data_IF_937904739658
#
_entry.id   IF_937904739658
#
_cell.length_a   1.000
_cell.length_b   1.000
_cell.length_c   1.000
_cell.angle_alpha   90.00
_cell.angle_beta   90.00
_cell.angle_gamma   90.00
#
_symmetry.space_group_name_H-M   'P 1'
#
loop_
_entity.id
_entity.type
_entity.pdbx_description
1 polymer ?
#
# COMPACT_ATOMS: atom_id res chain seq x y z
N UNK A 1 23.67 -39.18 -10.80
CA UNK A 1 22.72 -40.40 -10.86
C UNK A 1 21.34 -38.70 -10.96
N UNK A 2 20.48 -39.04 -12.20
CA UNK A 2 19.64 -37.96 -12.93
C UNK A 2 18.73 -37.26 -11.49
N UNK A 3 18.94 -36.20 -10.96
CA UNK A 3 18.08 -35.39 -10.37
C UNK A 3 16.64 -35.30 -10.86
N UNK A 4 15.23 -35.94 -10.13
CA UNK A 4 14.10 -35.77 -11.08
C UNK A 4 14.21 -34.37 -11.13
N UNK A 5 12.82 -33.69 -12.02
CA UNK A 5 12.77 -32.51 -12.10
C UNK A 5 12.17 -32.20 -10.49
N UNK A 6 11.54 -32.77 -9.85
CA UNK A 6 10.51 -32.59 -8.98
C UNK A 6 11.83 -32.03 -8.02
N UNK A 7 12.74 -32.98 -7.72
CA UNK A 7 14.55 -32.77 -6.25
C UNK A 7 14.72 -31.27 -7.03
N UNK A 8 14.68 -31.35 -8.12
CA UNK A 8 16.05 -29.73 -8.31
C UNK A 8 14.88 -28.68 -8.17
N UNK A 9 13.43 -28.70 -8.69
CA UNK A 9 12.56 -28.12 -7.81
C UNK A 9 11.97 -27.79 -6.51
N UNK A 10 11.81 -28.65 -5.81
CA UNK A 10 12.23 -28.63 -4.41
C UNK A 10 13.17 -28.60 -3.79
N UNK A 11 14.40 -27.82 -3.93
CA UNK A 11 15.42 -27.42 -3.36
C UNK A 11 15.50 -26.32 -4.43
N UNK A 12 15.50 -25.56 -5.28
CA UNK A 12 14.74 -24.55 -5.87
C UNK A 12 14.26 -23.62 -4.75
N UNK A 13 13.08 -24.12 -3.92
CA UNK A 13 11.60 -23.70 -3.66
C UNK A 13 12.08 -23.54 -2.27
N UNK A 14 13.33 -24.27 -1.36
CA UNK A 14 13.63 -23.81 -0.21
C UNK A 14 13.94 -22.79 0.51
N UNK A 15 14.40 -22.11 -0.50
CA UNK A 15 15.56 -20.51 -0.61
C UNK A 15 15.09 -19.29 -1.08
N UNK A 16 13.91 -18.69 -0.67
CA UNK A 16 13.18 -17.82 -1.00
C UNK A 16 13.61 -16.47 -0.60
N UNK A 17 14.59 -15.86 -1.47
CA UNK A 17 15.79 -15.07 -1.09
C UNK A 17 14.84 -13.76 -1.34
N UNK A 18 14.26 -13.33 -2.39
CA UNK A 18 13.18 -11.87 -2.55
C UNK A 18 12.19 -11.83 -1.46
N UNK A 19 11.09 -12.97 -0.66
CA UNK A 19 10.46 -12.75 0.20
C UNK A 19 11.16 -12.32 1.69
N UNK A 20 12.02 -12.74 1.66
CA UNK A 20 12.93 -12.65 2.89
C UNK A 20 13.66 -11.03 3.29
N UNK A 21 13.68 -10.72 2.03
CA UNK A 21 14.69 -9.25 2.08
C UNK A 21 13.42 -8.10 2.15
N UNK A 22 11.97 -8.22 1.17
CA UNK A 22 10.83 -7.63 1.54
C UNK A 22 10.28 -7.67 2.72
N UNK A 23 10.34 -8.80 3.72
CA UNK A 23 9.99 -8.90 4.64
C UNK A 23 11.02 -8.13 5.88
N UNK A 24 12.54 -8.02 5.81
CA UNK A 24 13.19 -7.52 6.08
C UNK A 24 12.75 -5.90 6.35
N UNK A 25 12.76 -5.65 4.91
CA UNK A 25 12.63 -3.85 4.66
C UNK A 25 11.30 -4.18 5.20
N UNK A 26 10.37 -4.63 5.42
CA UNK A 26 8.72 -4.33 5.68
C UNK A 26 8.81 -3.46 7.28
N UNK A 27 9.61 -5.21 7.85
CA UNK A 27 10.00 -4.52 9.39
C UNK A 27 10.71 -3.69 9.68
N UNK A 28 12.19 -3.28 9.15
CA UNK A 28 12.54 -2.12 9.54
C UNK A 28 11.58 -0.62 8.82
N UNK A 29 10.59 -0.83 7.91
CA UNK A 29 9.82 0.30 8.01
C UNK A 29 8.94 0.18 9.07
N UNK A 30 8.52 -0.65 9.56
CA UNK A 30 7.49 -1.01 10.51
C UNK A 30 8.26 -0.26 12.17
N UNK A 31 9.40 -0.58 12.20
CA UNK A 31 10.05 0.08 13.42
C UNK A 31 10.17 1.37 13.18
N UNK A 32 10.45 1.91 11.79
CA UNK A 32 10.64 3.41 11.86
C UNK A 32 9.04 4.49 12.12
N UNK A 33 8.20 3.64 11.53
CA UNK A 33 6.70 3.80 11.69
C UNK A 33 6.58 3.73 13.08
N UNK A 34 6.83 3.10 13.66
CA UNK A 34 6.63 3.13 15.22
C UNK A 34 7.46 4.04 15.89
N UNK A 35 8.50 4.51 15.69
CA UNK A 35 9.22 5.44 16.26
C UNK A 35 8.70 6.80 16.23
N UNK A 36 8.21 6.70 14.66
CA UNK A 36 7.08 8.15 14.01
C UNK A 36 5.84 8.64 14.94
N UNK A 37 5.40 7.10 14.95
CA UNK A 37 4.13 7.17 15.78
C UNK A 37 3.99 7.93 17.61
N UNK A 38 5.06 7.15 18.04
CA UNK A 38 5.75 7.78 19.35
C UNK A 38 6.16 8.87 19.53
N UNK A 39 7.00 9.57 18.32
CA UNK A 39 7.45 11.04 18.54
C UNK A 39 7.31 11.89 18.01
N UNK A 40 6.26 11.94 16.83
CA UNK A 40 5.47 13.01 16.50
C UNK A 40 4.44 13.55 17.07
N UNK A 41 4.22 14.48 17.00
CA UNK A 41 3.00 15.78 17.54
C UNK A 41 3.49 16.00 19.09
N UNK A 42 4.98 16.23 19.48
CA UNK A 42 5.60 16.55 20.76
C UNK A 42 5.37 17.88 20.82
N UNK A 43 5.23 19.02 22.12
CA UNK A 43 4.98 19.99 22.31
C UNK A 43 6.22 20.96 23.00
N UNK A 44 6.93 21.99 22.38
CA UNK A 44 7.40 22.41 23.74
C UNK A 44 7.03 24.22 23.82
N UNK A 45 6.82 23.66 25.27
CA UNK A 45 5.54 25.16 25.87
C UNK A 45 6.22 26.41 25.68
N UNK A 46 7.35 26.69 25.14
CA UNK A 46 8.37 27.88 25.45
C UNK A 46 8.12 28.09 23.73
N UNK A 47 7.52 27.35 22.94
CA UNK A 47 7.07 27.64 21.32
C UNK A 47 6.07 28.05 21.15
N UNK A 48 5.30 28.67 20.15
CA UNK A 48 4.29 29.13 19.30
C UNK A 48 3.63 27.67 18.15
N UNK A 49 2.38 28.12 18.67
CA UNK A 49 2.20 26.78 17.58
C UNK A 49 2.48 26.26 16.32
N UNK A 50 3.00 27.28 15.36
CA UNK A 50 3.85 27.56 14.49
C UNK A 50 5.37 26.86 14.69
N UNK A 51 6.04 27.27 15.75
CA UNK A 51 7.50 26.71 15.58
C UNK A 51 7.29 25.14 16.08
N UNK A 52 6.69 24.89 17.19
CA UNK A 52 6.02 23.59 17.19
C UNK A 52 5.92 22.57 15.83
N UNK A 53 4.96 22.95 15.15
CA UNK A 53 4.68 22.51 13.75
C UNK A 53 5.91 22.34 13.07
N UNK A 54 6.87 23.61 12.72
CA UNK A 54 8.30 23.44 12.02
C UNK A 54 9.23 22.78 13.15
N UNK A 55 9.18 22.34 13.75
CA UNK A 55 9.98 21.10 14.21
C UNK A 55 9.44 20.01 14.20
N UNK A 56 8.21 19.38 14.29
CA UNK A 56 8.12 18.11 14.70
C UNK A 56 7.82 18.15 12.36
N UNK A 57 7.77 19.13 12.03
CA UNK A 57 8.13 19.03 10.35
C UNK A 57 9.91 18.87 10.29
N UNK A 58 10.77 19.10 10.89
CA UNK A 58 12.29 19.03 10.70
C UNK A 58 12.10 17.33 11.42
N UNK A 59 11.45 17.02 12.63
CA UNK A 59 11.93 15.98 13.30
C UNK A 59 11.15 14.40 12.08
N UNK A 60 9.77 14.62 11.67
CA UNK A 60 9.36 13.92 10.34
C UNK A 60 10.53 13.49 9.19
N UNK A 61 10.80 14.73 8.77
CA UNK A 61 12.21 14.46 8.02
C UNK A 61 13.22 13.83 8.17
N UNK A 62 13.82 13.97 9.58
CA UNK A 62 15.07 13.54 10.26
C UNK A 62 14.68 11.69 10.53
N UNK A 63 13.09 11.18 10.83
CA UNK A 63 12.66 9.90 10.96
C UNK A 63 12.87 9.33 9.32
N UNK A 64 12.40 10.04 8.61
CA UNK A 64 12.59 9.16 6.90
C UNK A 64 13.68 9.35 6.53
N UNK A 65 14.95 10.12 6.87
CA UNK A 65 16.20 10.04 6.77
C UNK A 65 16.79 8.90 7.38
N UNK A 66 16.67 8.92 8.51
CA UNK A 66 16.89 7.61 9.14
C UNK A 66 16.98 5.77 8.83
N UNK A 67 15.36 6.21 8.48
CA UNK A 67 14.53 5.14 7.74
C UNK A 67 15.42 5.16 6.98
N UNK A 68 15.41 5.64 5.56
CA UNK A 68 16.71 5.25 4.16
C UNK A 68 17.56 4.96 4.46
N UNK A 69 18.42 5.49 5.62
CA UNK A 69 19.93 5.00 5.95
C UNK A 69 20.13 3.96 6.47
N UNK A 70 19.20 3.72 7.19
CA UNK A 70 18.86 2.08 7.89
C UNK A 70 18.74 1.14 6.77
N UNK A 71 18.20 1.55 5.60
CA UNK A 71 17.86 0.83 4.38
C UNK A 71 19.01 0.83 3.53
N UNK A 72 19.63 1.65 3.54
CA UNK A 72 21.33 1.89 2.77
C UNK A 72 21.71 0.94 3.31
N UNK A 73 22.16 0.97 4.52
CA UNK A 73 23.01 0.10 5.55
C UNK A 73 22.79 -1.65 5.36
N UNK A 74 21.47 -1.71 6.11
CA UNK A 74 20.96 -3.15 5.70
C UNK A 74 21.29 -3.60 4.36
N UNK A 75 21.49 -3.24 2.92
CA UNK A 75 21.43 -3.40 1.39
C UNK A 75 22.95 -3.30 1.74
N UNK A 76 23.76 -2.58 1.94
CA UNK A 76 25.34 -2.51 2.37
C UNK A 76 25.98 -3.92 2.86
N UNK A 77 25.49 -4.16 3.82
CA UNK A 77 26.05 -5.08 5.12
C UNK A 77 25.59 -6.37 4.88
N UNK A 78 23.84 -6.79 4.87
CA UNK A 78 23.21 -7.87 5.39
C UNK A 78 22.86 -8.40 3.95
N UNK A 79 22.57 -7.54 2.94
CA UNK A 79 22.15 -8.28 1.90
C UNK A 79 23.15 -8.29 0.56
N UNK A 80 24.43 -7.52 0.55
CA UNK A 80 25.52 -7.77 0.17
C UNK A 80 26.05 -9.28 0.38
N UNK A 81 26.72 -9.32 2.13
CA UNK A 81 26.95 -10.33 2.17
C UNK A 81 26.68 -11.51 2.01
N UNK A 82 24.59 -11.84 2.34
CA UNK A 82 24.20 -13.28 2.58
C UNK A 82 24.13 -13.56 0.92
N UNK A 83 23.53 -12.71 0.25
CA UNK A 83 23.72 -12.60 -1.25
C UNK A 83 24.61 -13.70 -2.00
N UNK A 84 25.97 -12.67 -1.64
CA UNK A 84 27.38 -13.01 -2.04
C UNK A 84 27.43 -14.69 -1.52
N UNK A 85 27.06 -14.93 -0.31
CA UNK A 85 27.55 -16.01 -0.05
C UNK A 85 26.56 -17.17 -0.73
N UNK A 86 25.34 -16.54 -0.59
CA UNK A 86 24.21 -17.70 -1.20
C UNK A 86 24.61 -17.80 -2.83
N UNK A 87 25.10 -16.82 -3.92
CA UNK A 87 25.49 -16.84 -5.26
C UNK A 87 26.68 -18.11 -5.20
N UNK A 88 27.72 -17.76 -4.20
CA UNK A 88 28.87 -18.56 -4.04
C UNK A 88 28.30 -20.39 -3.72
N UNK A 89 27.50 -20.60 -3.41
CA UNK A 89 27.25 -21.56 -2.54
C UNK A 89 26.25 -22.09 -3.65
N UNK A 90 25.35 -21.25 -4.33
CA UNK A 90 24.51 -22.06 -5.74
C UNK A 90 25.36 -22.16 -6.65
N UNK A 91 26.46 -21.44 -7.27
CA UNK A 91 27.31 -21.69 -7.85
C UNK A 91 27.86 -23.19 -7.98
N UNK A 92 28.77 -23.27 -7.25
CA UNK A 92 29.15 -24.32 -6.41
C UNK A 92 28.18 -25.54 -6.61
N UNK A 93 26.82 -25.54 -6.49
CA UNK A 93 26.30 -26.69 -6.28
C UNK A 93 25.79 -26.86 -7.52
N UNK A 94 25.50 -25.68 -8.98
CA UNK A 94 25.18 -26.07 -9.48
C UNK A 94 26.36 -27.04 -10.27
N UNK A 95 27.67 -25.99 -10.36
CA UNK A 95 28.52 -26.72 -11.08
C UNK A 95 28.88 -28.33 -10.75
N UNK A 96 28.75 -28.66 -9.13
CA UNK A 96 28.74 -30.04 -8.82
C UNK A 96 27.84 -31.04 -8.76
N UNK A 97 26.65 -30.76 -9.48
CA UNK A 97 25.41 -31.57 -9.20
C UNK A 97 24.69 -31.32 -10.60
N UNK A 98 24.71 -30.51 -11.57
CA UNK A 98 24.34 -30.41 -13.02
C UNK A 98 24.80 -30.19 -13.87
N UNK A 99 24.67 -31.44 -14.65
CA UNK A 99 25.11 -31.12 -16.35
C UNK A 99 24.84 -29.86 -16.94
N UNK A 100 25.23 -29.62 -18.23
CA UNK A 100 25.20 -27.93 -18.85
C UNK A 100 23.90 -28.19 -19.35
N UNK A 101 23.10 -29.13 -19.93
CA UNK A 101 21.80 -28.81 -20.51
C UNK A 101 20.73 -28.25 -19.41
N UNK A 102 21.09 -29.10 -18.30
CA UNK A 102 20.27 -28.92 -16.84
C UNK A 102 20.66 -27.40 -16.36
N UNK A 103 21.76 -27.04 -16.41
CA UNK A 103 22.30 -25.62 -16.36
C UNK A 103 21.37 -24.53 -16.55
N UNK A 104 20.98 -24.40 -17.93
CA UNK A 104 20.55 -23.30 -18.40
C UNK A 104 18.76 -23.68 -17.58
N UNK A 105 18.21 -24.67 -17.97
CA UNK A 105 16.92 -25.24 -17.51
C UNK A 105 17.27 -24.66 -15.81
N UNK A 106 17.48 -24.36 -15.03
CA UNK A 106 18.15 -23.77 -13.78
C UNK A 106 18.29 -22.34 -13.67
N UNK A 107 18.70 -21.84 -14.68
CA UNK A 107 19.04 -20.18 -14.47
C UNK A 107 18.01 -19.76 -14.89
N UNK A 108 16.83 -20.44 -15.94
CA UNK A 108 15.79 -19.86 -16.11
C UNK A 108 14.55 -20.16 -15.19
N UNK A 109 14.97 -21.09 -14.36
CA UNK A 109 13.85 -21.31 -13.11
C UNK A 109 13.89 -20.76 -12.11
N UNK A 110 15.66 -20.30 -11.89
CA UNK A 110 16.06 -18.90 -10.91
C UNK A 110 15.46 -17.69 -11.30
N UNK A 111 15.35 -17.37 -12.37
CA UNK A 111 14.33 -16.20 -12.86
C UNK A 111 13.76 -15.96 -12.73
N UNK A 112 12.66 -16.89 -12.51
CA UNK A 112 10.95 -16.99 -12.27
C UNK A 112 10.71 -16.96 -11.20
N UNK A 113 11.57 -17.64 -10.59
CA UNK A 113 11.15 -18.12 -8.76
C UNK A 113 11.35 -17.03 -7.88
N UNK A 114 12.14 -16.19 -8.37
CA UNK A 114 12.16 -15.02 -7.20
C UNK A 114 13.57 -15.03 -6.48
N UNK A 115 14.75 -15.89 -6.90
CA UNK A 115 15.87 -15.99 -6.58
C UNK A 115 16.90 -14.76 -6.70
N UNK A 116 15.83 -13.32 -7.18
CA UNK A 116 16.65 -12.16 -7.26
C UNK A 116 16.21 -11.22 -6.29
N UNK A 117 16.94 -10.53 -6.40
CA UNK A 117 16.80 -9.34 -4.62
C UNK A 117 15.86 -8.31 -5.30
N UNK A 118 15.33 -7.82 -4.65
CA UNK A 118 14.43 -7.23 -4.37
C UNK A 118 14.91 -5.77 -5.86
N UNK A 119 14.20 -5.42 -6.48
CA UNK A 119 15.10 -3.92 -7.56
C UNK A 119 14.16 -3.19 -6.95
N UNK A 120 15.77 -1.68 -7.43
CA UNK A 120 15.54 -0.46 -6.80
C UNK A 120 13.92 -0.16 -6.75
N UNK A 121 13.43 -0.66 -7.87
CA UNK A 121 11.88 0.14 -7.63
C UNK A 121 11.01 -0.14 -6.96
N UNK A 122 11.19 -1.67 -6.38
CA UNK A 122 10.54 -2.06 -5.34
C UNK A 122 11.03 -1.89 -3.85
N UNK A 123 12.33 -1.72 -3.65
CA UNK A 123 12.94 -0.72 -2.48
C UNK A 123 12.08 0.78 -2.45
N UNK A 124 12.33 1.65 -3.36
CA UNK A 124 11.60 2.93 -3.29
C UNK A 124 9.74 2.93 -3.40
N UNK A 125 9.68 1.35 -3.29
CA UNK A 125 7.67 1.66 -3.29
C UNK A 125 7.94 1.33 -1.76
N UNK A 126 8.28 0.38 -1.28
CA UNK A 126 7.96 0.14 -0.23
C UNK A 126 8.70 1.79 1.39
N UNK A 127 9.74 2.29 0.96
CA UNK A 127 9.79 3.60 1.07
C UNK A 127 9.53 4.52 0.96
N UNK A 128 8.38 4.55 -0.01
CA UNK A 128 7.24 5.80 -0.36
C UNK A 128 6.08 5.12 0.72
N UNK A 129 6.16 4.06 1.05
CA UNK A 129 4.24 3.78 1.39
C UNK A 129 4.91 4.04 2.73
N UNK A 130 6.44 3.94 3.77
CA UNK A 130 6.54 4.44 4.76
C UNK A 130 6.60 5.55 5.15
N UNK A 131 7.39 6.33 3.80
CA UNK A 131 7.37 7.86 4.42
C UNK A 131 6.03 8.24 4.15
N UNK A 132 5.21 7.90 3.35
CA UNK A 132 3.90 8.22 3.26
C UNK A 132 3.06 7.64 4.49
N UNK A 133 3.28 6.76 5.32
CA UNK A 133 2.49 6.66 6.58
C UNK A 133 2.53 7.44 7.81
N UNK A 134 4.61 7.73 7.33
CA UNK A 134 5.15 8.58 8.60
C UNK A 134 4.28 10.37 8.37
N UNK A 135 4.28 10.73 7.14
CA UNK A 135 3.49 12.13 6.53
C UNK A 135 2.26 11.88 7.15
N UNK A 136 1.22 11.18 7.13
CA UNK A 136 -0.09 11.09 7.50
C UNK A 136 -0.27 11.22 9.20
N UNK A 137 0.98 10.19 9.83
CA UNK A 137 1.10 10.64 11.45
C UNK A 137 1.60 11.96 11.52
N UNK A 138 2.73 12.32 11.06
CA UNK A 138 2.92 13.73 10.80
C UNK A 138 1.82 14.69 11.14
N UNK A 139 1.08 14.74 9.91
CA UNK A 139 -0.55 15.67 9.57
C UNK A 139 -1.13 15.50 10.80
N UNK A 140 -1.35 14.53 11.19
CA UNK A 140 -2.61 14.20 12.13
C UNK A 140 -2.38 14.59 13.68
N UNK A 141 -0.62 14.22 13.85
CA UNK A 141 -0.62 14.97 15.00
C UNK A 141 0.27 16.00 15.46
N UNK A 142 0.46 16.52 14.50
CA UNK A 142 1.36 17.98 14.33
C UNK A 142 0.87 19.22 13.77
N UNK A 143 0.55 19.05 12.46
CA UNK A 143 -0.31 20.36 11.46
C UNK A 143 -1.60 20.37 11.99
N UNK A 144 -2.21 18.88 12.09
CA UNK A 144 -3.88 19.23 12.54
C UNK A 144 -3.69 19.35 14.49
N UNK A 145 -4.38 20.51 15.01
CA UNK A 145 -4.19 20.19 16.59
C UNK A 145 -5.86 20.76 16.91
N UNK A 146 -6.38 20.21 18.06
CA UNK A 146 -7.47 20.48 18.31
C UNK A 146 -8.54 20.74 17.15
N UNK A 147 -8.34 19.51 16.67
CA UNK A 147 -9.05 20.01 15.06
C UNK A 147 -9.02 21.25 14.04
N UNK A 148 -7.91 21.65 14.45
CA UNK A 148 -7.97 22.86 13.15
C UNK A 148 -6.37 22.49 12.65
N UNK A 149 -6.58 23.36 11.73
CA UNK A 149 -5.26 22.88 10.62
C UNK A 149 -4.12 24.26 11.64
N UNK A 150 -2.87 24.16 12.04
CA UNK A 150 -2.14 25.20 12.31
C UNK A 150 -1.43 26.14 11.72
N UNK A 151 -1.32 25.96 10.45
CA UNK A 151 -0.74 26.22 9.10
C UNK A 151 -1.87 25.94 8.08
N UNK A 152 -1.81 27.37 7.52
CA UNK A 152 -3.24 27.29 6.17
C UNK A 152 -2.66 27.87 5.72
N UNK A 153 -1.21 28.20 4.94
CA UNK A 153 -1.04 28.81 3.57
C UNK A 153 -1.98 28.95 2.15
N UNK A 154 -1.79 29.78 1.48
CA UNK A 154 -2.72 29.85 0.48
C UNK A 154 -2.98 28.75 -0.51
N UNK A 155 -2.10 27.97 -0.54
CA UNK A 155 -2.29 26.48 -1.23
C UNK A 155 -3.08 25.99 -0.95
N UNK A 156 -2.93 25.77 0.15
CA UNK A 156 -3.98 24.69 1.42
C UNK A 156 -5.17 25.38 1.02
N UNK A 157 -5.10 26.81 1.60
CA UNK A 157 -6.57 27.37 1.41
C UNK A 157 -7.68 26.96 0.56
N UNK A 158 -6.34 26.94 -1.03
CA UNK A 158 -7.20 26.57 -2.47
C UNK A 158 -7.44 25.38 -2.89
N UNK A 159 -6.54 24.53 -2.12
CA UNK A 159 -6.53 23.15 -1.61
C UNK A 159 -8.38 23.10 -0.98
N UNK A 160 -8.54 23.34 -0.21
CA UNK A 160 -9.71 23.10 0.50
C UNK A 160 -10.98 23.47 -0.44
N UNK A 161 -10.85 25.01 -0.43
CA UNK A 161 -11.84 25.11 -1.85
C UNK A 161 -12.45 24.57 -2.97
N UNK A 162 -11.23 23.80 -3.17
CA UNK A 162 -11.16 23.50 -4.12
C UNK A 162 -11.84 21.64 -3.78
N UNK A 163 -11.81 21.59 -2.77
CA UNK A 163 -12.33 20.09 -2.40
C UNK A 163 -13.74 20.62 -1.68
N UNK A 164 -14.08 21.66 -1.34
CA UNK A 164 -15.33 21.97 -0.80
C UNK A 164 -16.46 22.37 -2.42
N UNK A 165 -15.61 23.20 -3.31
CA UNK A 165 -16.42 23.42 -4.57
C UNK A 165 -16.66 22.02 -5.15
N UNK A 166 -16.04 21.11 -5.31
CA UNK A 166 -16.46 19.60 -5.62
C UNK A 166 -17.07 18.56 -4.64
N UNK A 167 -17.36 19.43 -3.50
CA UNK A 167 -18.10 18.46 -2.52
C UNK A 167 -19.93 18.73 -2.96
N UNK A 168 -20.56 17.52 -2.73
CA UNK A 168 -22.08 17.71 -2.59
C UNK A 168 -22.13 17.52 -1.32
N UNK A 169 -23.04 18.67 -0.24
CA UNK A 169 -23.96 18.58 0.19
C UNK A 169 -24.88 17.86 0.25
N UNK A 170 -25.45 16.27 0.62
CA UNK A 170 -26.40 15.63 0.95
C UNK A 170 -27.76 15.87 0.21
N UNK A 171 -27.62 17.36 0.73
CA UNK A 171 -29.06 18.28 0.49
C UNK A 171 -29.80 18.85 -0.48
N UNK A 172 -28.67 19.10 -1.39
CA UNK A 172 -28.42 19.88 -2.43
C UNK A 172 -28.84 19.16 -3.90
N UNK A 173 -27.92 17.72 -4.78
CA UNK A 173 -27.74 17.49 -5.67
C UNK A 173 -28.84 16.75 -6.37
N UNK A 174 -30.00 17.71 -6.98
CA UNK A 174 -30.64 16.50 -7.91
C UNK A 174 -30.20 16.11 -9.01
N UNK A 175 -28.84 16.58 -9.63
CA UNK A 175 -28.07 15.92 -10.74
C UNK A 175 -26.96 16.10 -10.10
N UNK A 176 -26.13 14.99 -10.64
CA UNK A 176 -24.85 15.00 -10.46
C UNK A 176 -23.44 14.27 -9.82
N UNK A 177 -22.55 13.63 -10.99
CA UNK A 177 -21.32 12.55 -9.65
C UNK A 177 -20.74 13.95 -8.85
N UNK A 178 -20.81 13.15 -7.46
CA UNK A 178 -19.15 14.36 -6.94
C UNK A 178 -18.09 13.49 -6.40
N UNK A 179 -17.12 13.96 -6.60
CA UNK A 179 -15.95 13.43 -6.05
C UNK A 179 -15.50 13.40 -5.00
N UNK A 180 -16.33 14.43 -3.67
CA UNK A 180 -16.33 13.86 -2.03
C UNK A 180 -18.22 14.56 -1.98
N UNK A 181 -18.33 13.19 -0.46
CA UNK A 181 -19.49 13.46 -0.26
C UNK A 181 -19.60 13.94 1.17
N UNK A 182 -19.97 14.72 1.71
CA UNK A 182 -19.99 15.44 3.03
C UNK A 182 -21.48 15.31 3.44
N UNK A 183 -22.04 14.91 4.31
CA UNK A 183 -23.63 14.63 4.61
C UNK A 183 -23.92 15.42 5.51
N UNK A 184 -25.08 16.52 4.43
CA UNK A 184 -26.03 17.72 4.92
C UNK A 184 -26.18 16.99 6.41
N UNK A 185 -26.86 16.14 6.53
CA UNK A 185 -27.81 15.47 7.70
C UNK A 185 -27.17 14.79 8.56
N UNK A 186 -26.48 15.20 9.81
CA UNK A 186 -25.55 14.17 10.52
C UNK A 186 -27.58 13.81 11.80
N UNK A 187 -26.85 12.76 11.60
CA UNK A 187 -27.86 11.94 12.30
C UNK A 187 -27.06 11.45 13.72
N UNK A 188 -28.38 11.31 14.56
CA UNK A 188 -28.05 11.31 16.29
C UNK A 188 -27.08 9.83 16.37
N UNK A 189 -26.81 9.07 15.76
CA UNK A 189 -25.63 8.47 15.67
C UNK A 189 -24.23 8.34 15.71
N UNK A 190 -24.08 9.75 14.32
CA UNK A 190 -23.17 10.69 14.23
C UNK A 190 -21.92 11.00 15.16
N UNK A 191 -20.64 10.95 15.18
CA UNK A 191 -19.62 12.06 16.12
C UNK A 191 -19.96 12.98 16.57
N UNK A 192 -20.41 13.94 15.29
CA UNK A 192 -20.66 15.16 14.97
C UNK A 192 -22.19 15.70 14.98
N UNK A 193 -23.31 15.03 15.51
CA UNK A 193 -24.27 15.61 15.87
C UNK A 193 -24.58 16.66 17.12
N UNK A 194 -23.66 16.80 17.95
CA UNK A 194 -23.81 17.52 19.22
C UNK A 194 -22.49 18.53 18.59
N UNK A 195 -21.97 18.64 17.61
CA UNK A 195 -21.43 19.81 17.22
C UNK A 195 -22.31 20.89 16.06
N UNK A 196 -22.56 19.97 15.42
CA UNK A 196 -22.94 20.50 13.97
C UNK A 196 -24.58 20.08 13.66
N UNK A 197 -24.86 20.67 13.33
CA UNK A 197 -26.85 20.88 12.88
C UNK A 197 -27.00 20.32 11.07
N UNK A 198 -26.26 20.84 10.41
CA UNK A 198 -26.14 20.75 8.99
C UNK A 198 -24.67 20.77 8.61
N UNK A 199 -24.47 19.73 7.59
CA UNK A 199 -23.18 19.66 6.54
C UNK A 199 -22.75 20.73 5.85
N UNK A 200 -23.30 21.98 5.76
CA UNK A 200 -22.99 23.16 5.31
C UNK A 200 -22.08 23.84 6.29
N UNK A 201 -23.24 24.10 8.11
CA UNK A 201 -22.08 24.56 9.03
C UNK A 201 -21.05 23.82 9.48
N UNK A 202 -20.67 22.23 9.04
CA UNK A 202 -19.54 21.64 9.13
C UNK A 202 -18.46 21.56 7.98
N UNK A 203 -18.93 21.82 6.85
CA UNK A 203 -17.62 22.70 5.84
C UNK A 203 -17.15 23.83 6.01
N UNK A 204 -17.72 24.67 6.97
CA UNK A 204 -17.42 25.85 6.89
C UNK A 204 -16.61 26.00 8.25
N UNK A 205 -16.27 24.69 8.87
CA UNK A 205 -15.92 24.86 10.39
C UNK A 205 -14.40 24.64 10.00
N UNK A 206 -13.33 24.91 11.32
CA UNK A 206 -12.25 24.98 11.46
C UNK A 206 -11.96 23.10 10.78
N UNK A 207 -12.79 22.04 11.76
CA UNK A 207 -12.86 20.79 11.82
C UNK A 207 -12.99 20.43 9.89
N UNK A 208 -14.08 20.72 9.61
CA UNK A 208 -14.02 21.22 7.81
C UNK A 208 -13.54 20.71 7.04
N UNK A 209 -12.75 22.50 7.19
CA UNK A 209 -11.12 22.60 6.59
C UNK A 209 -10.23 21.41 6.87
N UNK A 210 -9.88 20.93 8.40
CA UNK A 210 -8.62 20.09 7.83
C UNK A 210 -10.06 18.59 7.21
N UNK A 211 -10.58 18.28 7.67
CA UNK A 211 -11.10 16.84 7.08
C UNK A 211 -10.93 17.07 5.36
N UNK A 212 -12.09 18.41 4.81
CA UNK A 212 -11.24 18.16 3.47
C UNK A 212 -10.20 18.48 2.92
N UNK A 213 -8.88 19.00 3.75
CA UNK A 213 -7.05 18.54 3.74
C UNK A 213 -7.18 17.32 3.67
N UNK A 214 -7.56 16.71 4.49
CA UNK A 214 -6.67 15.11 4.71
C UNK A 214 -7.77 14.42 3.91
N UNK A 215 -9.12 14.77 3.40
CA UNK A 215 -9.59 14.23 1.99
C UNK A 215 -8.54 14.11 0.98
N UNK A 216 -8.15 15.41 0.73
CA UNK A 216 -7.59 15.50 -0.42
C UNK A 216 -6.40 14.91 -0.73
N UNK A 217 -5.28 15.02 0.25
CA UNK A 217 -3.85 14.02 0.91
C UNK A 217 -4.41 12.28 0.35
N UNK A 218 -5.56 11.97 0.69
CA UNK A 218 -5.93 11.04 1.16
C UNK A 218 -6.09 10.47 -0.84
N UNK A 219 -7.12 11.21 -1.66
CA UNK A 219 -7.14 11.13 -3.10
C UNK A 219 -6.11 11.06 -3.58
N UNK A 220 -5.08 11.79 -3.24
CA UNK A 220 -3.69 11.78 -4.19
C UNK A 220 -3.07 10.68 -4.36
N UNK A 221 -2.82 10.62 -2.75
CA UNK A 221 -1.68 9.40 -2.45
C UNK A 221 -2.35 7.98 -2.54
N UNK A 222 -4.03 7.96 -3.00
CA UNK A 222 -4.43 6.36 -3.30
C UNK A 222 -3.81 5.56 -4.36
N UNK A 223 -3.76 6.53 -5.47
CA UNK A 223 -2.84 5.59 -6.70
C UNK A 223 -1.62 5.44 -6.56
N UNK A 224 -0.66 6.51 -6.36
CA UNK A 224 0.67 6.29 -5.87
C UNK A 224 0.74 4.90 -5.19
N UNK A 225 -0.01 4.94 -3.62
CA UNK A 225 0.05 3.83 -3.17
C UNK A 225 -0.08 2.65 -3.44
N UNK A 226 -1.10 2.24 -4.04
CA UNK A 226 -1.77 0.82 -4.37
C UNK A 226 -0.95 0.61 -5.44
N UNK A 227 -0.12 1.40 -6.30
CA UNK A 227 0.97 1.19 -7.57
C UNK A 227 1.97 0.56 -6.84
N UNK A 228 2.42 1.35 -6.12
CA UNK A 228 3.75 0.99 -4.77
C UNK A 228 3.32 -0.24 -4.29
N UNK A 229 2.27 -0.85 -4.04
CA UNK A 229 1.75 -2.31 -3.05
C UNK A 229 1.53 -3.29 -4.27
N UNK A 230 1.31 -2.77 -5.83
CA UNK A 230 1.78 -3.60 -6.93
C UNK A 230 2.99 -4.16 -6.75
N UNK A 231 3.77 -2.55 -6.89
CA UNK A 231 5.09 -3.49 -7.28
C UNK A 231 6.39 -4.48 -6.56
N UNK A 232 5.69 -4.07 -5.19
CA UNK A 232 5.94 -4.75 -4.27
C UNK A 232 5.59 -6.59 -3.80
N UNK A 233 4.69 -6.83 -4.28
CA UNK A 233 3.81 -8.17 -3.99
C UNK A 233 3.11 -9.04 -5.38
N UNK A 234 3.31 -8.19 -6.31
CA UNK A 234 2.96 -8.95 -7.80
C UNK A 234 3.88 -10.16 -7.51
N UNK A 235 5.21 -9.98 -7.70
CA UNK A 235 5.98 -11.21 -7.55
C UNK A 235 5.85 -12.19 -6.55
N UNK A 236 5.68 -11.90 -5.50
CA UNK A 236 5.02 -12.73 -4.08
C UNK A 236 3.65 -13.51 -4.75
N UNK A 237 2.56 -12.49 -5.12
CA UNK A 237 1.52 -12.84 -5.81
C UNK A 237 1.47 -14.67 -6.58
N UNK A 238 2.09 -14.14 -7.39
CA UNK A 238 2.68 -15.08 -8.65
C UNK A 238 2.71 -16.52 -8.18
N UNK A 239 3.62 -16.63 -7.00
CA UNK A 239 4.33 -17.50 -6.19
C UNK A 239 2.75 -17.89 -5.87
N UNK A 240 2.71 -17.61 -4.53
CA UNK A 240 1.84 -17.92 -3.46
C UNK A 240 0.40 -18.65 -3.99
N UNK A 241 0.10 -18.10 -4.83
CA UNK A 241 -1.24 -19.07 -5.58
C UNK A 241 -1.54 -18.99 -7.12
N UNK A 242 -0.68 -17.82 -7.90
CA UNK A 242 -1.28 -17.15 -9.29
C UNK A 242 -0.84 -18.84 -10.19
N UNK A 243 0.90 -19.11 -9.88
CA UNK A 243 0.66 -20.16 -10.73
C UNK A 243 0.51 -21.50 -10.74
N UNK A 244 0.03 -21.45 -9.72
CA UNK A 244 -0.37 -23.49 -9.46
C UNK A 244 -1.91 -23.06 -9.65
N UNK A 245 -2.64 -22.19 -9.45
CA UNK A 245 -3.95 -21.91 -9.91
C UNK A 245 -4.12 -21.55 -11.34
N UNK A 246 -3.24 -21.11 -11.92
CA UNK A 246 -3.26 -20.88 -13.42
C UNK A 246 -2.95 -22.42 -14.19
N UNK A 247 -1.92 -23.08 -13.54
CA UNK A 247 -1.80 -24.52 -14.06
C UNK A 247 -3.34 -25.10 -13.65
N UNK A 248 -3.71 -24.99 -12.80
CA UNK A 248 -4.93 -26.09 -12.46
C UNK A 248 -5.71 -25.14 -13.43
N UNK A 249 -6.32 -24.06 -13.91
CA UNK A 249 -6.82 -23.80 -15.29
C UNK A 249 -6.69 -24.38 -16.14
N UNK A 250 -5.61 -24.49 -16.36
CA UNK A 250 -5.18 -25.20 -18.00
C UNK A 250 -5.24 -26.72 -18.00
N UNK A 251 -5.00 -27.46 -16.85
CA UNK A 251 -5.10 -29.06 -16.72
C UNK A 251 -6.75 -29.67 -17.08
N UNK A 252 -7.87 -28.68 -16.00
CA UNK A 252 -9.07 -29.34 -16.17
C UNK A 252 -10.00 -28.34 -16.22
N UNK A 253 -10.99 -29.04 -16.74
CA UNK A 253 -12.01 -28.10 -17.01
C UNK A 253 -12.99 -28.01 -15.55
N UNK A 254 -12.68 -28.59 -14.87
CA UNK A 254 -13.53 -28.18 -13.35
C UNK A 254 -12.72 -27.48 -12.37
N UNK A 255 -11.17 -27.45 -12.75
CA UNK A 255 -10.05 -26.12 -12.03
C UNK A 255 -10.01 -25.09 -13.09
N UNK A 256 -10.72 -25.55 -14.41
CA UNK A 256 -10.93 -24.02 -14.83
C UNK A 256 -12.21 -23.37 -14.36
N UNK A 257 -13.44 -23.67 -14.04
CA UNK A 257 -14.74 -23.43 -13.61
C UNK A 257 -14.26 -22.78 -12.00
N UNK A 258 -13.66 -23.69 -11.44
CA UNK A 258 -13.53 -23.07 -9.59
C UNK A 258 -12.14 -21.90 -9.95
N UNK A 259 -11.43 -21.49 -10.82
CA UNK A 259 -10.42 -20.76 -11.03
C UNK A 259 -11.34 -19.64 -11.21
N UNK A 260 -12.11 -19.52 -12.38
CA UNK A 260 -13.12 -18.52 -13.05
C UNK A 260 -14.04 -17.94 -11.43
N UNK A 261 -14.62 -18.87 -11.04
CA UNK A 261 -15.35 -18.70 -9.67
C UNK A 261 -14.68 -17.58 -8.61
N UNK A 262 -13.48 -18.15 -8.57
CA UNK A 262 -12.01 -17.42 -7.64
C UNK A 262 -11.92 -15.80 -7.83
N UNK A 263 -11.71 -15.80 -9.53
CA UNK A 263 -11.21 -14.72 -9.97
C UNK A 263 -12.71 -13.49 -10.02
N UNK A 264 -14.13 -14.05 -10.03
CA UNK A 264 -15.22 -13.46 -10.04
C UNK A 264 -15.51 -12.62 -8.53
N UNK A 265 -15.24 -14.02 -7.73
CA UNK A 265 -15.36 -13.53 -6.13
C UNK A 265 -14.29 -12.33 -5.52
N UNK A 266 -13.19 -12.57 -6.34
CA UNK A 266 -12.43 -11.75 -5.78
C UNK A 266 -12.33 -10.27 -6.74
N UNK A 267 -13.07 -10.24 -7.90
CA UNK A 267 -13.05 -9.26 -8.44
C UNK A 267 -14.55 -8.47 -7.51
N UNK A 268 -15.29 -9.54 -6.90
CA UNK A 268 -16.95 -8.96 -6.27
C UNK A 268 -16.02 -8.47 -5.02
N UNK A 269 -14.90 -8.85 -4.02
CA UNK A 269 -14.15 -8.80 -3.17
C UNK A 269 -13.53 -7.24 -3.40
N UNK A 270 -13.06 -6.75 -4.34
CA UNK A 270 -12.31 -5.76 -5.02
C UNK A 270 -13.35 -4.67 -4.84
N UNK A 271 -14.14 -4.94 -5.90
CA UNK A 271 -15.34 -4.13 -6.02
C UNK A 271 -16.35 -3.60 -4.66
N UNK A 272 -16.24 -4.09 -3.88
CA UNK A 272 -16.95 -4.46 -2.00
C UNK A 272 -16.08 -3.36 -1.51
N UNK A 273 -14.72 -3.68 -1.68
CA UNK A 273 -13.13 -3.23 -1.29
C UNK A 273 -13.11 -1.64 -1.20
N UNK A 274 -13.57 -1.31 -3.08
CA UNK A 274 -13.57 0.04 -3.79
C UNK A 274 -14.70 0.78 -2.78
N UNK A 275 -15.97 0.17 -3.28
CA UNK A 275 -17.21 0.49 -2.00
C UNK A 275 -17.02 0.84 -0.50
N UNK A 276 -16.40 0.24 0.19
CA UNK A 276 -16.16 0.11 1.73
C UNK A 276 -14.65 1.50 1.62
N UNK A 277 -13.91 1.70 0.37
CA UNK A 277 -13.22 2.37 0.54
C UNK A 277 -13.98 3.95 0.34
N UNK A 278 -15.03 4.43 -0.30
CA UNK A 278 -15.78 5.40 -1.33
C UNK A 278 -16.81 5.87 -0.16
N UNK A 279 -17.75 4.68 0.55
CA UNK A 279 -19.12 4.94 1.47
C UNK A 279 -18.04 4.57 2.79
N UNK A 280 -17.04 4.50 3.28
CA UNK A 280 -16.46 4.24 4.45
C UNK A 280 -15.83 5.38 4.95
N UNK A 281 -14.94 5.87 3.71
CA UNK A 281 -14.56 7.44 3.43
C UNK A 281 -16.08 8.52 3.77
N UNK A 282 -17.35 8.24 3.76
CA UNK A 282 -17.81 8.99 3.55
C UNK A 282 -18.51 9.57 5.28
N UNK A 283 -17.93 9.26 6.01
CA UNK A 283 -18.37 9.81 7.46
C UNK A 283 -17.19 9.77 8.40
N UNK A 284 -17.47 8.66 9.36
CA UNK A 284 -16.81 8.89 10.53
C UNK A 284 -15.02 8.65 10.54
N UNK A 285 -14.79 7.75 9.60
CA UNK A 285 -13.28 7.22 9.40
C UNK A 285 -12.71 8.46 9.12
N UNK A 286 -12.98 9.22 8.34
CA UNK A 286 -12.31 10.82 7.61
C UNK A 286 -11.72 11.48 9.10
N UNK A 287 -12.94 11.51 9.86
CA UNK A 287 -12.57 12.40 11.12
C UNK A 287 -12.02 11.90 12.20
N UNK A 288 -12.14 10.57 12.63
CA UNK A 288 -11.62 9.43 13.38
C UNK A 288 -10.41 9.84 13.63
N UNK A 289 -9.46 10.16 12.59
CA UNK A 289 -7.78 10.67 12.53
C UNK A 289 -8.02 12.20 13.18
N UNK A 290 -8.43 12.93 12.69
CA UNK A 290 -8.80 14.47 12.98
C UNK A 290 -8.71 14.08 14.90
N UNK A 291 -10.08 14.02 15.42
CA UNK A 291 -10.74 13.98 16.77
C UNK A 291 -9.99 12.76 17.53
N UNK A 292 -9.44 12.15 17.32
CA UNK A 292 -8.91 10.81 18.20
C UNK A 292 -7.45 10.66 18.06
N UNK A 293 -6.82 11.91 17.16
CA UNK A 293 -5.46 11.79 16.99
C UNK A 293 -4.98 10.08 16.07
N UNK A 294 -3.56 10.01 17.14
CA UNK A 294 -3.04 9.05 16.56
C UNK A 294 -3.36 6.99 17.20
N UNK A 295 -4.19 7.36 17.69
CA UNK A 295 -5.43 5.88 18.08
C UNK A 295 -5.97 5.85 16.86
N UNK A 296 -6.72 7.55 16.52
CA UNK A 296 -7.71 7.33 15.10
C UNK A 296 -7.42 6.85 14.06
N UNK A 297 -5.99 7.27 13.52
CA UNK A 297 -5.54 7.25 12.55
C UNK A 297 -4.81 5.66 12.43
N UNK A 298 -4.41 4.99 13.67
CA UNK A 298 -4.80 3.21 13.99
C UNK A 298 -5.25 3.08 13.41
N UNK A 299 -6.65 2.97 13.74
CA UNK A 299 -8.11 2.03 13.73
C UNK A 299 -8.17 2.58 12.05
N UNK A 300 -7.77 3.48 11.53
CA UNK A 300 -8.25 3.79 10.20
C UNK A 300 -6.88 3.03 9.42
N UNK A 301 -6.38 2.97 9.67
CA UNK A 301 -4.80 2.46 9.30
C UNK A 301 -4.96 0.85 9.06
N UNK A 302 -5.36 0.35 10.12
CA UNK A 302 -5.65 -1.19 9.75
C UNK A 302 -6.35 -1.12 8.47
N UNK A 303 -7.20 -0.07 7.99
CA UNK A 303 -8.39 -0.27 6.32
C UNK A 303 -7.42 -0.06 5.37
N UNK A 304 -6.15 0.04 5.41
CA UNK A 304 -5.25 0.01 3.92
C UNK A 304 -4.96 -1.45 4.08
N UNK A 305 -5.14 -2.36 5.12
CA UNK A 305 -5.29 -3.59 4.66
C UNK A 305 -6.34 -3.97 3.66
N UNK A 306 -7.13 -3.89 3.24
CA UNK A 306 -8.26 -3.67 1.72
C UNK A 306 -6.96 -3.35 0.88
N UNK A 307 -6.38 -2.69 0.57
CA UNK A 307 -5.57 -2.26 -0.50
C UNK A 307 -4.54 -3.32 -0.92
N UNK A 308 -4.67 -4.71 0.28
CA UNK A 308 -3.47 -5.41 -0.27
C UNK A 308 -4.58 -6.81 -0.77
N UNK A 309 -6.23 -6.60 -0.32
CA UNK A 309 -6.94 -7.54 -1.09
C UNK A 309 -7.16 -6.63 -3.02
N UNK A 310 -7.31 -5.34 -2.99
CA UNK A 310 -7.03 -5.11 -4.33
C UNK A 310 -5.92 -5.47 -5.27
N UNK A 311 -5.05 -5.75 -4.66
CA UNK A 311 -3.82 -5.86 -5.23
C UNK A 311 -3.46 -7.65 -5.80
N UNK A 312 -4.05 -8.08 -4.77
CA UNK A 312 -4.19 -9.55 -5.14
C UNK A 312 -5.73 -10.02 -6.59
N UNK A 313 -6.49 -9.05 -5.81
CA UNK A 313 -7.94 -9.32 -6.76
C UNK A 313 -7.40 -8.99 -8.41
N UNK A 314 -6.36 -7.89 -8.19
CA UNK A 314 -5.81 -7.33 -9.68
C UNK A 314 -4.93 -8.29 -10.54
N UNK A 315 -3.64 -8.85 -9.56
CA UNK A 315 -3.13 -10.00 -9.43
C UNK A 315 -3.85 -11.14 -10.05
N UNK A 316 -4.99 -11.60 -9.82
CA UNK A 316 -5.13 -13.30 -10.81
C UNK A 316 -6.54 -12.85 -11.69
N UNK A 317 -6.82 -11.43 -11.35
CA UNK A 317 -7.70 -11.23 -13.01
C UNK A 317 -6.69 -11.01 -14.13
N UNK A 318 -5.77 -10.20 -14.07
CA UNK A 318 -4.17 -10.26 -14.73
C UNK A 318 -3.96 -11.41 -15.25
N UNK A 319 -3.28 -12.89 -14.22
CA UNK A 319 -3.53 -14.06 -15.16
C UNK A 319 -4.49 -14.57 -15.59
N UNK A 320 -5.69 -14.31 -15.33
CA UNK A 320 -7.12 -15.28 -15.73
C UNK A 320 -6.92 -14.41 -17.13
N UNK A 321 -6.84 -13.02 -17.22
CA UNK A 321 -6.93 -12.47 -18.75
C UNK A 321 -5.91 -13.09 -19.36
N UNK A 322 -4.88 -13.35 -19.08
CA UNK A 322 -3.57 -13.67 -19.89
C UNK A 322 -3.61 -15.01 -20.17
N UNK A 323 -4.58 -15.53 -19.34
CA UNK A 323 -4.68 -17.38 -19.62
C UNK A 323 -5.94 -17.54 -20.55
N UNK A 324 -6.80 -17.04 -21.19
CA UNK A 324 -8.15 -16.64 -21.85
C UNK A 324 -7.97 -15.93 -23.06
N UNK A 325 -7.06 -15.02 -23.12
CA UNK A 325 -6.40 -14.49 -24.54
C UNK A 325 -4.92 -14.81 -24.82
N UNK A 326 -4.39 -15.84 -24.41
CA UNK A 326 -3.39 -16.76 -24.68
C UNK A 326 -3.14 -16.92 -25.72
N UNK A 327 -4.38 -17.69 -26.55
CA UNK A 327 -4.36 -17.97 -28.17
C UNK A 327 -4.48 -16.93 -29.28
N UNK A 328 -5.40 -15.68 -28.64
CA UNK A 328 -4.53 -14.35 -29.75
C UNK A 328 -3.86 -13.94 -29.69
N UNK A 329 -2.85 -14.40 -28.27
CA UNK A 329 -1.61 -13.35 -28.78
C UNK A 329 -0.48 -14.01 -28.90
N UNK A 330 -1.19 -15.51 -29.38
CA UNK A 330 0.13 -16.30 -30.03
C UNK A 330 -0.11 -15.95 -31.66
N UNK A 331 -1.25 -15.71 -31.96
CA UNK A 331 -1.91 -15.43 -33.14
C UNK A 331 -1.05 -14.06 -33.75
N UNK A 332 -1.22 -12.71 -33.26
CA UNK A 332 -0.54 -11.94 -33.80
C UNK A 332 1.17 -11.82 -33.58
N UNK A 333 2.04 -12.58 -33.07
CA UNK A 333 3.13 -12.98 -32.92
C UNK A 333 3.57 -13.84 -34.45
N UNK A 334 3.06 -14.63 -34.57
CA UNK A 334 2.88 -15.13 -35.96
C UNK A 334 2.93 -14.55 -37.04
#
# INVERSE_FOLDING_TARGET
MPHSHDTIKDWIMSNRLYEVHIFYYTLIIIFWVIVGFVSLGFEIGSFSSTQNLLLNFVWYLTVCLLMITSLIIFCNTYEANKYKRYLDTLEREIEEKLTDEEKEIVCDLIQEQGHTLPTNKQRYALLFVGCYALFELFVVSAWIKDMTLIWQPDWVLAIIEWVKSNSTVVSVSANGGSFFSFNAFITKSNLLYDYYQDGKLFLNSELGKSAMFMSFIKLISFVPVIYSLCLVFWKMFGWISGDHLMRRASSEVWGFIWVSSLVLFMNFVMLLGILAIIVGMNFDMRILPIISGKLGWLDVFGWNLFYLCYVFGLHISYRWLCLIFRPFINLFRS
#
